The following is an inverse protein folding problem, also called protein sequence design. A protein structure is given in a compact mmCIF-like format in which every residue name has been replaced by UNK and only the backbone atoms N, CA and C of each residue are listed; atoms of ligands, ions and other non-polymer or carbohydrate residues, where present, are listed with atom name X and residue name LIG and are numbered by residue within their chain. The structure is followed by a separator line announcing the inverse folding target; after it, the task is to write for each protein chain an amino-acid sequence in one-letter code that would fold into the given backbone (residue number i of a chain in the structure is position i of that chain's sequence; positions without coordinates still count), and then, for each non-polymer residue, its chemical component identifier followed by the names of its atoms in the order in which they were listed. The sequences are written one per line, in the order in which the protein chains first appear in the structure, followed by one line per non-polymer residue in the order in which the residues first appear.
data_IF_045548850034
#
_entry.id   IF_045548850034
#
_cell.length_a   1.000
_cell.length_b   1.000
_cell.length_c   1.000
_cell.angle_alpha   90.00
_cell.angle_beta   90.00
_cell.angle_gamma   90.00
#
_symmetry.space_group_name_H-M   'P 1'
#
loop_
_entity.id
_entity.type
_entity.pdbx_description
1 polymer ?
#
# COMPACT_ATOMS: atom_id res chain seq x y z
N UNK A 1 -30.73 -4.89 20.29
CA UNK A 1 -29.15 -5.90 19.46
C UNK A 1 -29.15 -4.59 18.54
N UNK A 2 -27.77 -4.45 18.88
CA UNK A 2 -27.01 -2.76 18.24
C UNK A 2 -25.55 -3.61 17.33
N UNK A 3 -25.54 -3.99 15.84
CA UNK A 3 -25.17 -4.64 15.34
C UNK A 3 -23.90 -3.28 15.34
N UNK A 4 -22.44 -4.00 15.53
CA UNK A 4 -21.44 -3.23 15.26
C UNK A 4 -20.59 -3.80 13.66
N UNK A 5 -21.44 -3.08 12.87
CA UNK A 5 -20.42 -3.15 11.49
C UNK A 5 -18.84 -2.75 11.89
N UNK A 6 -17.59 -3.51 11.84
CA UNK A 6 -16.65 -3.26 11.79
C UNK A 6 -16.10 -2.73 10.93
N UNK A 7 -16.05 -1.48 10.25
CA UNK A 7 -15.32 -0.96 8.91
C UNK A 7 -14.21 -1.11 9.16
N UNK A 8 -13.51 -2.26 8.56
CA UNK A 8 -12.30 -2.11 7.98
C UNK A 8 -11.78 -1.52 6.85
N UNK A 9 -10.84 -0.44 7.57
CA UNK A 9 -10.38 0.51 6.68
C UNK A 9 -8.90 0.19 5.93
N UNK A 10 -9.59 -0.25 4.05
CA UNK A 10 -8.08 -0.60 4.13
C UNK A 10 -7.16 0.67 3.13
N UNK A 11 -5.94 0.73 4.18
CA UNK A 11 -4.80 1.52 4.24
C UNK A 11 -3.91 1.53 3.06
N UNK A 12 -3.78 2.25 2.12
CA UNK A 12 -2.70 2.40 1.21
C UNK A 12 -2.05 3.60 1.55
N UNK A 13 -1.00 3.10 2.81
CA UNK A 13 0.17 3.59 3.27
C UNK A 13 1.35 3.66 2.25
N UNK A 14 1.81 4.48 1.81
CA UNK A 14 3.01 4.86 0.91
C UNK A 14 3.80 5.11 2.34
N UNK A 15 4.13 4.29 2.25
CA UNK A 15 5.31 4.32 4.01
C UNK A 15 6.98 4.47 3.45
N UNK A 16 7.46 5.94 3.31
CA UNK A 16 8.57 5.87 2.85
C UNK A 16 9.49 5.38 3.83
N UNK A 17 9.80 3.97 4.37
CA UNK A 17 10.83 3.47 5.18
C UNK A 17 12.12 3.96 4.79
N UNK A 18 12.84 4.80 5.28
CA UNK A 18 14.61 5.26 4.98
C UNK A 18 15.15 3.82 5.09
N UNK A 19 15.57 2.92 4.45
CA UNK A 19 16.24 1.76 4.55
C UNK A 19 17.94 2.12 4.25
N UNK A 20 18.51 2.51 5.22
CA UNK A 20 20.21 2.43 5.58
C UNK A 20 19.96 1.03 5.75
N UNK A 21 20.41 0.61 4.50
CA UNK A 21 21.13 -1.37 4.26
C UNK A 21 22.49 -0.96 3.63
N UNK A 22 22.81 -1.33 4.60
CA UNK A 22 24.83 -1.86 4.76
C UNK A 22 24.67 -2.86 4.92
N UNK A 23 24.86 -3.78 4.23
CA UNK A 23 25.01 -5.32 4.98
C UNK A 23 25.68 -5.95 3.53
N UNK A 24 26.46 -6.03 3.45
CA UNK A 24 27.42 -7.34 2.47
C UNK A 24 26.84 -8.47 2.47
N UNK A 25 26.52 -9.47 1.91
CA UNK A 25 25.84 -10.42 1.71
C UNK A 25 26.77 -11.58 2.37
N UNK A 26 26.32 -12.43 3.41
CA UNK A 26 26.72 -13.60 3.62
C UNK A 26 26.09 -14.80 3.38
N UNK A 27 26.58 -16.02 3.22
CA UNK A 27 26.01 -17.23 3.10
C UNK A 27 25.23 -17.33 3.03
N UNK A 28 24.07 -18.45 2.48
CA UNK A 28 23.10 -19.03 2.56
C UNK A 28 23.06 -20.04 3.60
N UNK A 29 22.60 -19.02 4.89
CA UNK A 29 21.99 -19.85 6.32
C UNK A 29 20.56 -20.13 6.12
N UNK A 30 19.76 -21.34 6.83
CA UNK A 30 18.52 -21.36 6.39
C UNK A 30 17.64 -20.29 7.46
N UNK A 31 17.15 -19.59 5.97
CA UNK A 31 16.17 -17.97 6.48
C UNK A 31 14.61 -18.90 7.05
N UNK A 32 14.72 -20.29 7.42
CA UNK A 32 12.99 -20.45 7.47
C UNK A 32 12.91 -20.27 9.30
N UNK A 33 14.01 -20.34 10.35
CA UNK A 33 14.22 -19.87 11.70
C UNK A 33 13.33 -18.44 11.80
N UNK A 34 13.88 -17.17 10.70
CA UNK A 34 13.63 -16.13 11.21
C UNK A 34 11.96 -15.55 10.96
N UNK A 35 11.63 -16.93 10.03
CA UNK A 35 9.77 -16.91 9.45
C UNK A 35 8.84 -17.51 10.31
N UNK A 36 9.70 -18.39 11.19
CA UNK A 36 8.84 -19.41 11.87
C UNK A 36 7.47 -18.66 12.49
N UNK A 37 7.36 -17.54 12.73
CA UNK A 37 6.06 -16.94 13.42
C UNK A 37 5.04 -16.58 12.57
N UNK A 38 5.19 -15.85 11.18
CA UNK A 38 4.48 -15.90 10.31
C UNK A 38 3.71 -17.19 9.79
N UNK A 39 4.91 -17.82 9.61
CA UNK A 39 4.22 -19.43 8.83
C UNK A 39 3.86 -20.12 9.14
N UNK A 40 3.21 -19.71 11.08
CA UNK A 40 2.97 -20.95 11.83
C UNK A 40 1.45 -20.20 11.67
N UNK A 41 1.27 -18.84 11.59
CA UNK A 41 0.08 -18.19 12.04
C UNK A 41 -0.66 -18.42 10.48
N UNK A 42 0.03 -18.30 9.26
CA UNK A 42 -0.48 -18.46 8.08
C UNK A 42 -0.84 -19.87 7.67
N UNK A 43 -0.81 -20.91 7.92
CA UNK A 43 -0.69 -22.03 8.13
C UNK A 43 -2.25 -22.45 9.24
N UNK A 44 -2.09 -21.60 10.36
CA UNK A 44 -2.94 -22.11 11.16
C UNK A 44 -4.00 -21.32 10.49
N UNK A 45 -4.12 -20.46 9.67
CA UNK A 45 -5.15 -19.54 9.19
C UNK A 45 -5.67 -20.37 8.25
N UNK A 46 -5.40 -21.04 7.25
CA UNK A 46 -5.51 -22.45 6.55
C UNK A 46 -5.01 -22.60 5.06
N UNK A 47 -3.67 -21.98 4.82
CA UNK A 47 -3.12 -21.62 3.73
C UNK A 47 -1.92 -22.98 4.12
N UNK A 48 -1.92 -23.56 2.90
CA UNK A 48 -0.76 -24.91 2.66
C UNK A 48 0.47 -24.59 3.19
N UNK A 49 0.78 -25.15 3.99
CA UNK A 49 1.92 -25.22 4.78
C UNK A 49 2.96 -25.56 4.13
N UNK A 50 3.50 -26.73 3.19
CA UNK A 50 3.91 -26.68 2.53
C UNK A 50 4.46 -25.65 1.32
N UNK A 51 3.48 -25.13 0.87
CA UNK A 51 3.39 -23.83 -0.25
C UNK A 51 4.35 -22.72 0.83
N UNK A 52 3.39 -22.23 1.41
CA UNK A 52 4.26 -21.26 2.19
C UNK A 52 5.60 -21.47 3.18
N UNK A 53 5.93 -22.41 3.59
CA UNK A 53 7.75 -23.34 3.57
C UNK A 53 8.19 -23.15 2.37
N UNK A 54 8.09 -23.38 1.51
CA UNK A 54 8.23 -23.23 -0.10
C UNK A 54 8.76 -21.92 -0.29
N UNK A 55 7.85 -20.91 0.19
CA UNK A 55 8.27 -19.67 -0.94
C UNK A 55 8.60 -19.01 0.39
N UNK A 56 8.51 -19.13 1.89
CA UNK A 56 9.47 -18.36 2.81
C UNK A 56 11.36 -18.71 2.71
N UNK A 57 11.73 -20.36 2.39
CA UNK A 57 12.71 -20.55 2.18
C UNK A 57 13.36 -20.54 0.76
N UNK A 58 12.94 -19.92 -0.11
CA UNK A 58 13.45 -19.60 -1.28
C UNK A 58 14.36 -18.72 -1.53
N UNK A 59 15.46 -18.66 -2.12
CA UNK A 59 16.57 -17.66 -1.89
C UNK A 59 16.43 -16.37 -2.06
N UNK A 60 15.55 -16.12 -3.06
CA UNK A 60 14.86 -15.01 -3.28
C UNK A 60 13.94 -14.39 -1.79
N UNK A 61 13.47 -14.64 -1.05
CA UNK A 61 13.07 -14.08 0.35
C UNK A 61 14.12 -13.96 1.00
N UNK A 62 14.03 -12.00 1.52
CA UNK A 62 14.94 -12.03 2.27
C UNK A 62 15.12 -12.54 4.21
N UNK A 63 16.49 -12.50 4.87
CA UNK A 63 15.94 -13.14 6.46
C UNK A 63 15.68 -12.03 7.00
N UNK A 64 14.69 -12.12 8.23
CA UNK A 64 14.44 -11.10 8.78
C UNK A 64 14.92 -10.79 10.20
N UNK A 65 15.45 -9.52 9.69
CA UNK A 65 16.81 -9.24 10.92
C UNK A 65 15.96 -8.14 11.86
N UNK A 66 14.78 -8.46 11.53
CA UNK A 66 13.78 -7.30 12.45
C UNK A 66 13.48 -6.21 11.38
N UNK A 67 12.05 -5.31 12.97
CA UNK A 67 11.52 -4.15 12.22
C UNK A 67 11.72 -3.20 13.26
N UNK A 68 12.16 -1.83 13.08
CA UNK A 68 12.37 -1.01 13.87
C UNK A 68 11.01 0.20 13.32
N UNK A 69 10.34 0.47 14.06
CA UNK A 69 9.21 1.45 14.17
C UNK A 69 8.62 2.52 14.80
N UNK A 70 8.43 3.41 14.17
CA UNK A 70 8.27 4.74 14.89
C UNK A 70 6.96 4.69 16.04
N UNK A 71 6.43 5.35 17.24
CA UNK A 71 5.44 5.60 17.73
C UNK A 71 4.71 6.67 17.44
N UNK A 72 4.79 7.67 16.89
CA UNK A 72 4.22 8.71 16.22
C UNK A 72 5.13 8.62 14.95
N UNK A 73 4.73 7.99 13.57
CA UNK A 73 4.82 7.96 12.54
C UNK A 73 4.38 9.31 11.60
N UNK A 74 4.86 10.45 11.57
CA UNK A 74 4.66 11.65 11.21
C UNK A 74 5.24 11.39 9.62
N UNK A 75 3.91 11.58 8.58
CA UNK A 75 4.18 12.01 7.26
C UNK A 75 4.45 13.62 6.53
N UNK A 76 5.75 13.31 6.31
CA UNK A 76 5.93 14.47 5.98
C UNK A 76 5.65 15.76 5.14
N UNK A 77 5.19 16.80 5.31
CA UNK A 77 4.67 17.91 4.01
C UNK A 77 5.18 17.97 3.25
N UNK A 78 6.96 18.12 3.57
CA UNK A 78 7.54 17.80 2.21
C UNK A 78 7.88 17.42 1.24
N UNK A 79 7.13 16.48 1.70
CA UNK A 79 7.07 14.66 0.14
C UNK A 79 6.12 15.64 -0.86
N UNK A 80 5.31 15.96 -0.31
CA UNK A 80 4.25 16.85 -1.71
C UNK A 80 4.75 18.17 -2.12
N UNK A 81 5.27 18.99 -1.90
CA UNK A 81 5.58 20.44 -2.08
C UNK A 81 6.08 20.13 -3.53
N UNK A 82 7.04 18.89 -4.33
CA UNK A 82 7.50 18.75 -5.49
C UNK A 82 6.58 17.97 -6.84
N UNK A 83 5.24 17.94 -5.53
CA UNK A 83 3.61 17.68 -6.95
C UNK A 83 3.06 19.14 -6.81
N UNK A 84 3.37 19.70 -6.70
CA UNK A 84 2.71 21.32 -6.55
C UNK A 84 3.21 22.53 -7.24
N UNK A 85 4.45 21.70 -8.23
CA UNK A 85 5.50 22.54 -9.00
C UNK A 85 4.93 22.46 -10.52
N UNK A 86 5.34 23.82 -11.22
CA UNK A 86 4.55 23.48 -12.77
C UNK A 86 4.92 22.36 -13.39
N UNK A 87 6.20 22.09 -12.94
CA UNK A 87 6.43 21.02 -14.13
C UNK A 87 5.91 19.84 -13.62
N UNK A 88 5.40 19.49 -11.79
CA UNK A 88 4.58 18.55 -11.84
C UNK A 88 2.89 18.04 -12.68
N UNK A 89 2.62 19.85 -12.71
CA UNK A 89 1.18 20.11 -13.17
C UNK A 89 1.22 19.55 -15.02
N UNK A 90 2.71 20.02 -15.25
CA UNK A 90 2.92 19.98 -16.80
C UNK A 90 2.57 18.19 -17.11
N UNK A 91 3.67 17.76 -16.04
CA UNK A 91 3.45 15.90 -16.08
C UNK A 91 2.12 15.43 -15.76
N UNK A 92 1.39 15.99 -15.02
CA UNK A 92 -0.08 15.03 -14.75
C UNK A 92 -1.00 15.58 -16.24
N UNK A 93 -0.84 16.70 -16.42
CA UNK A 93 -1.68 17.03 -17.90
C UNK A 93 -1.22 16.10 -19.12
N UNK A 94 0.08 16.32 -19.29
CA UNK A 94 0.13 15.02 -20.28
C UNK A 94 -0.08 13.64 -20.04
N UNK A 95 0.25 13.17 -18.53
CA UNK A 95 -0.50 12.27 -18.58
C UNK A 95 -2.18 11.84 -18.84
N UNK A 96 -2.43 12.75 -17.96
CA UNK A 96 -4.07 12.90 -18.79
C UNK A 96 -4.44 12.83 -20.34
N UNK A 97 -3.52 13.55 -21.52
CA UNK A 97 -3.40 13.51 -22.59
C UNK A 97 -2.94 12.05 -23.17
N UNK A 98 -2.13 11.62 -22.45
CA UNK A 98 -1.84 10.54 -23.04
C UNK A 98 -2.41 9.54 -23.19
N UNK A 99 -3.81 9.60 -22.28
CA UNK A 99 -5.01 8.15 -21.72
C UNK A 99 -6.23 9.09 -22.04
N UNK A 100 -6.02 9.89 -22.89
CA UNK A 100 -7.62 10.58 -22.78
C UNK A 100 -8.88 9.54 -22.64
N UNK A 101 -8.56 8.44 -24.07
CA UNK A 101 -9.90 8.15 -23.81
C UNK A 101 -10.16 7.56 -22.80
N UNK A 102 -9.32 6.68 -22.19
CA UNK A 102 -9.43 5.33 -21.10
C UNK A 102 -9.78 6.29 -19.28
N UNK A 103 -9.37 7.74 -19.54
CA UNK A 103 -9.72 8.30 -18.35
C UNK A 103 -11.49 8.72 -18.46
N UNK A 104 -11.73 9.04 -19.93
CA UNK A 104 -13.09 9.47 -19.91
C UNK A 104 -14.13 8.47 -20.14
N UNK A 105 -13.70 7.41 -20.70
CA UNK A 105 -14.59 5.71 -20.38
C UNK A 105 -14.53 5.86 -18.66
N UNK A 106 -13.82 5.30 -17.90
CA UNK A 106 -14.16 5.49 -16.28
C UNK A 106 -14.60 6.79 -16.03
N UNK A 107 -14.78 8.10 -16.28
CA UNK A 107 -15.73 8.94 -15.92
C UNK A 107 -16.72 8.73 -16.32
N UNK A 108 -17.06 8.05 -17.20
CA UNK A 108 -18.64 7.57 -17.55
C UNK A 108 -19.19 6.63 -16.86
N UNK A 109 -18.49 5.36 -17.08
CA UNK A 109 -18.57 4.29 -15.63
C UNK A 109 -18.81 4.89 -14.61
N UNK A 110 -17.97 5.13 -14.28
CA UNK A 110 -17.79 5.28 -12.51
C UNK A 110 -18.32 6.44 -12.40
N UNK A 111 -18.22 7.57 -12.89
CA UNK A 111 -18.87 8.79 -12.00
C UNK A 111 -17.40 9.78 -11.35
N UNK A 112 -16.47 9.11 -11.38
CA UNK A 112 -15.09 9.76 -10.97
C UNK A 112 -14.32 11.18 -11.82
N UNK A 113 -14.35 11.80 -11.73
CA UNK A 113 -13.93 12.78 -12.74
C UNK A 113 -12.44 12.64 -13.35
N UNK A 114 -12.11 12.60 -14.51
CA UNK A 114 -10.85 12.16 -15.00
C UNK A 114 -9.06 13.04 -14.54
N UNK A 115 -9.55 14.29 -13.96
CA UNK A 115 -9.01 14.83 -13.31
C UNK A 115 -8.21 14.21 -12.08
N UNK A 116 -9.41 13.78 -11.00
CA UNK A 116 -9.26 13.28 -10.04
C UNK A 116 -8.25 12.03 -10.23
N UNK A 117 -8.84 10.84 -11.40
CA UNK A 117 -7.88 9.41 -11.52
C UNK A 117 -6.94 10.47 -12.25
N UNK A 118 -6.39 11.17 -12.87
CA UNK A 118 -5.16 11.49 -13.19
C UNK A 118 -4.25 11.53 -12.01
N UNK A 119 -5.03 12.89 -11.44
CA UNK A 119 -3.86 13.47 -9.95
C UNK A 119 -3.60 12.01 -8.95
N UNK A 120 -4.67 11.29 -8.81
CA UNK A 120 -3.99 10.24 -7.74
C UNK A 120 -2.93 9.22 -9.02
N UNK A 121 -2.93 8.55 -9.86
CA UNK A 121 -2.12 8.08 -10.77
C UNK A 121 -0.76 9.06 -10.83
N UNK A 122 -0.90 10.25 -10.74
CA UNK A 122 0.41 10.97 -11.04
C UNK A 122 1.11 11.08 -9.59
N UNK A 123 0.57 11.06 -8.37
CA UNK A 123 1.08 11.12 -6.88
C UNK A 123 1.46 9.99 -6.72
N UNK A 124 0.77 8.72 -7.22
CA UNK A 124 1.21 7.48 -6.88
C UNK A 124 2.11 6.78 -7.45
N UNK A 125 2.58 7.15 -8.77
CA UNK A 125 3.55 6.90 -9.52
C UNK A 125 4.15 7.23 -10.72
N UNK A 126 3.52 8.68 -10.96
CA UNK A 126 3.66 9.53 -11.96
C UNK A 126 3.54 8.81 -13.67
N UNK A 127 1.94 8.33 -13.12
CA UNK A 127 1.51 7.61 -14.31
C UNK A 127 1.91 6.44 -14.66
N UNK A 128 3.00 5.79 -14.13
CA UNK A 128 3.64 4.81 -14.03
C UNK A 128 5.05 4.57 -14.33
N UNK A 129 5.42 5.37 -14.02
CA UNK A 129 6.97 5.90 -14.66
C UNK A 129 7.81 4.91 -13.62
N UNK A 130 7.27 5.08 -11.83
CA UNK A 130 7.89 4.60 -10.91
C UNK A 130 7.11 3.65 -9.69
N UNK A 131 6.56 2.66 -10.70
CA UNK A 131 5.59 1.19 -9.81
C UNK A 131 6.35 0.67 -8.62
N UNK A 132 7.87 0.80 -8.66
CA UNK A 132 8.56 0.24 -8.08
C UNK A 132 9.10 -1.28 -8.53
N UNK A 133 10.31 -1.76 -7.68
CA UNK A 133 11.12 -2.76 -8.08
C UNK A 133 11.27 -4.05 -7.29
N UNK A 134 10.72 -3.52 -6.10
CA UNK A 134 10.68 -4.30 -4.69
C UNK A 134 9.90 -5.69 -4.65
N UNK A 135 10.19 -7.04 -4.11
CA UNK A 135 9.20 -7.51 -4.17
C UNK A 135 8.49 -7.26 -3.34
N UNK A 136 6.57 -7.89 -3.67
CA UNK A 136 5.77 -7.31 -2.48
C UNK A 136 5.79 -7.81 -1.19
N UNK A 137 5.98 -9.27 -1.50
CA UNK A 137 5.32 -10.07 -0.31
C UNK A 137 6.53 -10.09 0.72
N UNK A 138 8.01 -10.28 0.65
CA UNK A 138 8.92 -10.03 1.69
C UNK A 138 8.52 -8.34 2.21
N UNK A 139 8.51 -7.41 1.76
CA UNK A 139 7.74 -6.02 2.12
C UNK A 139 6.80 -5.90 3.43
N UNK A 140 5.66 -6.98 3.28
CA UNK A 140 4.41 -7.32 3.63
C UNK A 140 4.54 -7.99 4.41
N UNK A 141 5.19 -9.37 4.37
CA UNK A 141 6.17 -9.95 5.21
C UNK A 141 6.19 -9.25 6.66
N UNK A 142 7.58 -8.48 6.15
CA UNK A 142 8.35 -8.00 7.00
C UNK A 142 7.48 -6.70 7.88
N UNK A 143 6.57 -6.29 7.33
CA UNK A 143 5.56 -5.20 8.44
C UNK A 143 4.67 -6.18 8.94
N UNK A 144 3.91 -7.39 9.16
CA UNK A 144 3.39 -8.92 9.61
C UNK A 144 3.80 -9.03 10.44
N UNK A 145 5.58 -8.75 10.80
CA UNK A 145 6.66 -9.38 11.91
C UNK A 145 6.31 -8.77 13.03
N UNK A 146 5.44 -7.45 12.84
CA UNK A 146 6.44 -6.10 13.77
C UNK A 146 5.70 -6.58 15.42
N UNK A 147 4.67 -7.23 15.14
CA UNK A 147 4.09 -7.94 16.54
C UNK A 147 4.74 -9.85 16.91
N UNK A 148 6.00 -9.79 16.02
CA UNK A 148 6.84 -10.90 16.60
C UNK A 148 7.43 -10.70 17.51
N UNK A 149 7.35 -11.78 19.06
CA UNK A 149 7.42 -11.47 20.33
C UNK A 149 9.27 -11.22 20.51
N UNK A 150 10.15 -11.44 19.88
CA UNK A 150 11.70 -10.61 20.09
C UNK A 150 11.55 -9.92 19.12
N UNK A 151 10.68 -9.73 18.42
CA UNK A 151 10.87 -8.06 17.37
C UNK A 151 10.15 -6.80 18.33
N UNK A 152 9.33 -7.66 19.06
CA UNK A 152 8.50 -6.60 20.06
C UNK A 152 9.28 -6.17 21.37
N UNK A 153 10.04 -6.89 22.22
CA UNK A 153 11.51 -6.81 22.77
C UNK A 153 12.42 -6.15 22.67
N UNK A 154 12.75 -5.92 21.17
CA UNK A 154 13.66 -5.27 20.43
C UNK A 154 13.05 -3.34 20.93
N UNK A 155 11.95 -3.74 19.94
CA UNK A 155 11.37 -2.30 20.08
C UNK A 155 11.14 -1.76 21.49
N UNK A 156 10.82 -2.61 22.59
CA UNK A 156 10.77 -2.01 23.39
C UNK A 156 11.62 -1.64 24.21
N UNK A 157 12.88 -2.19 24.38
CA UNK A 157 13.95 -1.81 24.72
C UNK A 157 14.69 -0.18 23.95
N UNK A 158 14.60 -0.20 22.75
CA UNK A 158 14.71 0.79 21.68
C UNK A 158 13.73 2.37 22.44
N UNK A 159 12.22 1.99 22.33
CA UNK A 159 11.82 2.93 23.01
C UNK A 159 11.71 3.25 24.57
N UNK A 160 12.03 2.29 25.73
CA UNK A 160 12.06 2.57 26.76
C UNK A 160 13.32 3.01 27.32
N UNK A 161 14.29 3.01 26.61
CA UNK A 161 15.38 3.36 26.93
C UNK A 161 15.55 4.84 26.97
N UNK A 162 16.97 5.09 28.48
CA UNK A 162 16.81 6.00 29.13
C UNK A 162 15.84 7.00 29.42
N UNK A 163 14.59 6.37 29.37
CA UNK A 163 13.33 6.90 30.15
C UNK A 163 13.29 7.54 31.62
N UNK A 164 12.90 8.11 32.41
CA UNK A 164 12.39 7.95 33.54
C UNK A 164 10.96 6.74 33.61
N UNK A 165 10.90 5.84 34.79
CA UNK A 165 9.88 5.50 35.49
C UNK A 165 8.58 5.36 34.58
N UNK A 166 8.41 6.27 34.96
CA UNK A 166 6.60 6.95 34.89
C UNK A 166 6.78 7.16 33.43
N UNK A 167 7.66 7.67 32.34
CA UNK A 167 7.28 7.47 30.90
C UNK A 167 7.40 6.01 29.97
N UNK A 168 7.93 5.03 30.94
CA UNK A 168 8.40 4.38 30.35
C UNK A 168 7.34 2.87 30.20
N UNK A 169 6.62 2.92 31.27
CA UNK A 169 5.54 2.09 31.09
C UNK A 169 4.50 2.59 29.83
N UNK A 170 4.17 3.57 29.60
CA UNK A 170 3.47 4.94 28.54
C UNK A 170 3.95 4.16 26.97
N UNK A 171 5.47 4.29 26.89
CA UNK A 171 5.98 3.91 25.82
C UNK A 171 6.01 2.31 25.36
N UNK A 172 6.08 1.70 26.58
CA UNK A 172 5.75 -0.25 26.32
C UNK A 172 4.40 -0.16 25.87
N UNK A 173 3.81 0.40 26.49
CA UNK A 173 1.90 0.19 26.15
C UNK A 173 1.92 0.82 24.23
N UNK A 174 2.23 1.80 24.16
CA UNK A 174 2.30 2.10 23.00
C UNK A 174 3.21 1.13 21.67
N UNK A 175 4.47 0.82 22.38
CA UNK A 175 5.13 -0.01 21.31
C UNK A 175 4.39 -1.13 21.27
N UNK A 176 3.68 -1.57 21.94
CA UNK A 176 3.00 -3.21 22.26
C UNK A 176 1.64 -3.04 20.45
N UNK A 177 0.95 -1.81 20.99
CA UNK A 177 -0.32 -1.37 20.66
C UNK A 177 -0.06 -0.80 18.94
N UNK A 178 0.99 0.09 18.95
CA UNK A 178 1.89 0.10 17.59
C UNK A 178 2.17 -1.05 17.03
N UNK A 179 3.20 -2.67 17.30
CA UNK A 179 3.24 -3.53 17.06
C UNK A 179 2.04 -4.15 16.21
N UNK A 180 1.09 -4.44 17.27
CA UNK A 180 -0.53 -5.15 16.66
C UNK A 180 -0.79 -4.29 15.57
N UNK A 181 -1.15 -2.97 15.90
CA UNK A 181 -1.53 -2.42 14.68
C UNK A 181 -1.31 -2.28 13.20
N UNK A 182 0.46 -2.57 13.29
CA UNK A 182 1.18 -3.26 11.83
C UNK A 182 0.89 -4.49 11.41
N UNK A 183 1.08 -5.58 12.31
CA UNK A 183 0.81 -6.96 12.24
C UNK A 183 -1.47 -7.10 11.50
N UNK A 184 -1.57 -6.48 12.37
CA UNK A 184 -3.44 -6.31 11.72
C UNK A 184 -3.36 -5.52 10.75
N UNK A 185 -2.67 -4.63 10.20
CA UNK A 185 -2.95 -4.04 8.76
C UNK A 185 -2.40 -4.94 7.65
N UNK A 186 -1.18 -5.28 7.96
CA UNK A 186 -0.17 -6.00 7.12
C UNK A 186 -0.44 -7.43 6.69
N UNK A 187 -0.81 -8.04 7.56
CA UNK A 187 -0.58 -9.70 8.00
C UNK A 187 -1.96 -10.11 6.93
N UNK A 188 -3.35 -9.39 6.73
CA UNK A 188 -4.03 -10.21 5.72
C UNK A 188 -3.61 -9.77 4.47
N UNK A 189 -3.02 -8.59 3.89
CA UNK A 189 -2.09 -8.04 2.91
C UNK A 189 -1.04 -9.15 2.43
N UNK A 190 -0.49 -9.78 3.20
CA UNK A 190 0.21 -11.02 3.28
C UNK A 190 -0.56 -12.11 3.37
N UNK A 191 -1.59 -12.54 3.24
CA UNK A 191 -2.40 -13.64 3.09
C UNK A 191 -3.09 -13.34 1.33
N UNK A 192 -3.37 -12.10 1.22
CA UNK A 192 -4.18 -11.57 -0.09
C UNK A 192 -2.67 -11.68 -0.98
N UNK A 193 -1.90 -12.07 -0.76
CA UNK A 193 -0.54 -11.71 -1.80
C UNK A 193 -0.51 -13.11 -2.28
N UNK A 194 -1.05 -14.38 -1.37
CA UNK A 194 -0.74 -16.05 -1.48
C UNK A 194 -2.33 -16.50 -2.60
N UNK A 195 -2.96 -15.57 -2.08
CA UNK A 195 -4.66 -15.70 -2.86
C UNK A 195 -4.32 -15.14 -4.50
N UNK A 196 -3.93 -13.38 -4.87
CA UNK A 196 -3.71 -13.05 -5.87
C UNK A 196 -2.43 -13.74 -6.65
N UNK A 197 -1.56 -14.72 -6.35
CA UNK A 197 -0.69 -15.33 -7.01
C UNK A 197 -1.25 -16.57 -7.27
N UNK A 198 -1.70 -17.34 -6.34
CA UNK A 198 -2.82 -18.50 -7.15
C UNK A 198 -4.02 -17.77 -8.41
N UNK A 199 -4.65 -16.87 -7.76
CA UNK A 199 -5.86 -16.71 -8.94
C UNK A 199 -4.67 -16.22 -9.89
N UNK A 200 -3.66 -15.61 -10.36
CA UNK A 200 -3.08 -14.98 -11.57
C UNK A 200 -2.21 -16.48 -11.87
N UNK A 201 -2.15 -17.32 -11.07
CA UNK A 201 -1.02 -18.39 -11.35
C UNK A 201 0.27 -18.07 -11.81
N UNK A 202 0.55 -17.14 -10.69
CA UNK A 202 2.42 -16.34 -10.39
C UNK A 202 2.80 -17.20 -9.30
N UNK A 203 3.91 -17.21 -9.34
CA UNK A 203 4.93 -17.68 -8.01
C UNK A 203 4.49 -16.15 -7.22
N UNK A 204 4.40 -15.71 -5.70
CA UNK A 204 4.23 -15.04 -5.22
C UNK A 204 5.45 -14.09 -5.03
N UNK A 205 6.59 -14.32 -5.18
CA UNK A 205 8.11 -13.64 -5.51
C UNK A 205 8.20 -12.77 -6.61
N UNK A 206 7.03 -12.88 -7.53
CA UNK A 206 6.91 -12.42 -8.90
C UNK A 206 6.23 -10.89 -8.75
N UNK A 207 5.64 -10.93 -8.14
CA UNK A 207 4.76 -9.68 -7.92
C UNK A 207 6.03 -8.73 -7.44
N UNK A 208 5.78 -7.25 -8.10
CA UNK A 208 6.79 -6.40 -8.07
C UNK A 208 5.79 -5.01 -7.80
N UNK A 209 6.76 -4.30 -6.90
CA UNK A 209 6.47 -2.98 -6.18
C UNK A 209 6.95 -2.11 -5.36
N UNK A 210 6.02 -1.38 -4.63
CA UNK A 210 7.31 -0.77 -3.92
C UNK A 210 7.62 -1.99 -2.23
N UNK A 211 8.25 -0.99 -1.40
CA UNK A 211 8.95 -1.85 -0.42
C UNK A 211 8.03 -1.96 0.42
N UNK A 212 6.82 -1.29 0.58
CA UNK A 212 5.55 -1.62 1.54
C UNK A 212 4.33 -2.36 0.98
N UNK A 213 4.89 -3.09 0.05
CA UNK A 213 3.83 -4.27 -1.21
C UNK A 213 2.74 -3.41 -1.48
N UNK A 214 2.98 -2.20 -2.01
CA UNK A 214 1.79 -1.17 -2.62
C UNK A 214 2.26 -1.48 -4.11
N UNK A 215 1.63 -2.23 -5.67
CA UNK A 215 1.91 -2.24 -6.93
C UNK A 215 0.97 -1.96 -8.09
N UNK A 216 1.57 -1.75 -8.98
CA UNK A 216 1.02 -1.33 -10.40
C UNK A 216 0.84 0.25 -10.17
N UNK A 217 0.33 1.12 -11.14
CA UNK A 217 0.23 2.46 -11.36
C UNK A 217 -0.75 2.80 -10.35
N UNK A 218 -2.00 2.39 -9.67
CA UNK A 218 -2.45 3.01 -8.79
C UNK A 218 -2.43 2.80 -7.43
N UNK A 219 -1.27 1.75 -7.48
CA UNK A 219 -0.12 1.28 -5.71
C UNK A 219 -1.12 0.71 -5.21
N UNK A 220 -1.93 -0.08 -5.21
CA UNK A 220 -3.05 -0.93 -4.71
C UNK A 220 -1.87 -1.79 -3.87
N UNK A 221 -2.72 -2.39 -2.54
CA UNK A 221 -2.04 -3.27 -1.74
C UNK A 221 -2.95 -4.62 -2.73
N UNK A 222 -2.41 -5.86 -2.22
CA UNK A 222 -2.78 -6.97 -2.63
C UNK A 222 -4.30 -7.15 -2.05
N UNK A 223 -4.77 -7.12 -1.58
CA UNK A 223 -6.49 -7.17 -1.11
C UNK A 223 -7.28 -5.92 -1.29
N UNK A 224 -6.78 -4.87 -2.06
CA UNK A 224 -7.16 -4.01 -3.31
C UNK A 224 -7.67 -3.96 -4.25
N UNK A 225 -6.12 -5.24 -5.07
CA UNK A 225 -6.35 -5.81 -6.05
C UNK A 225 -7.66 -6.47 -6.42
N UNK A 226 -7.64 -7.83 -5.21
CA UNK A 226 -9.04 -8.70 -5.18
C UNK A 226 -9.87 -7.94 -5.17
N UNK A 227 -10.24 -7.20 -4.79
CA UNK A 227 -11.38 -6.46 -4.04
C UNK A 227 -12.28 -5.33 -5.23
N UNK A 228 -11.34 -4.75 -5.83
CA UNK A 228 -11.42 -3.40 -6.75
C UNK A 228 -10.64 -3.79 -8.23
N UNK A 229 -10.24 -4.67 -8.49
CA UNK A 229 -9.65 -4.79 -9.70
C UNK A 229 -10.46 -5.29 -10.80
N UNK A 230 -10.42 -4.85 -12.33
CA UNK A 230 -11.42 -4.52 -13.00
C UNK A 230 -10.34 -4.78 -14.27
N UNK A 231 -10.75 -5.41 -15.06
CA UNK A 231 -10.06 -6.11 -16.98
C UNK A 231 -10.85 -5.09 -17.41
N UNK A 232 -10.80 -3.94 -17.49
CA UNK A 232 -10.99 -2.64 -18.26
C UNK A 232 -11.34 -2.99 -19.82
N UNK A 233 -10.03 -4.02 -20.34
CA UNK A 233 -9.77 -4.08 -21.72
C UNK A 233 -10.67 -5.79 -22.01
N UNK A 234 -10.98 -6.33 -21.20
CA UNK A 234 -11.68 -7.34 -21.88
C UNK A 234 -10.96 -8.64 -22.08
N UNK A 235 -9.38 -8.26 -22.19
CA UNK A 235 -8.53 -9.25 -22.44
C UNK A 235 -8.37 -10.73 -21.69
N UNK A 236 -8.95 -10.61 -20.66
CA UNK A 236 -9.46 -12.13 -19.82
C UNK A 236 -8.01 -11.70 -18.76
N UNK A 237 -7.61 -10.82 -18.69
CA UNK A 237 -6.15 -10.48 -17.64
C UNK A 237 -6.45 -9.30 -16.90
N UNK A 238 -6.57 -9.38 -15.70
CA UNK A 238 -6.44 -7.73 -14.85
C UNK A 238 -5.05 -7.39 -14.57
N UNK A 239 -4.52 -6.37 -15.40
CA UNK A 239 -3.55 -5.74 -14.51
C UNK A 239 -3.31 -4.22 -14.45
N UNK A 240 -2.81 -4.26 -12.90
CA UNK A 240 -2.47 -2.31 -12.31
C UNK A 240 -1.37 -1.85 -13.32
N UNK A 241 -0.33 -3.07 -14.17
CA UNK A 241 0.33 -2.53 -14.88
C UNK A 241 -0.33 -1.56 -16.50
N UNK A 242 -1.39 -2.49 -16.71
CA UNK A 242 -2.24 -1.89 -18.15
C UNK A 242 -2.95 -0.87 -17.40
N UNK A 243 -2.76 0.43 -18.63
CA UNK A 243 -3.13 1.99 -18.23
C UNK A 243 -4.90 1.69 -17.86
N UNK A 244 -5.73 1.02 -18.98
CA UNK A 244 -6.67 0.61 -19.21
C UNK A 244 -7.58 -0.10 -17.42
N UNK A 245 -6.90 -1.32 -16.75
CA UNK A 245 -7.32 -1.43 -16.17
C UNK A 245 -6.99 -1.09 -15.03
N UNK A 246 -5.81 -0.39 -14.75
CA UNK A 246 -5.28 0.80 -13.84
C UNK A 246 -6.24 1.85 -13.45
N UNK A 247 -6.45 2.55 -14.18
CA UNK A 247 -7.84 3.19 -14.02
C UNK A 247 -8.68 3.22 -13.90
N UNK A 248 -9.11 2.13 -14.44
CA UNK A 248 -10.64 1.65 -14.20
C UNK A 248 -10.84 0.84 -12.53
N UNK A 249 -9.97 0.44 -12.31
CA UNK A 249 -9.67 -0.29 -11.12
C UNK A 249 -9.82 0.70 -9.94
N UNK A 250 -8.83 2.13 -10.50
CA UNK A 250 -8.77 3.13 -9.42
C UNK A 250 -9.89 4.06 -9.11
N UNK A 251 -10.87 4.06 -10.04
CA UNK A 251 -12.27 4.80 -10.46
C UNK A 251 -13.30 3.74 -9.57
N UNK A 252 -13.13 2.42 -9.42
CA UNK A 252 -13.56 1.25 -8.96
C UNK A 252 -13.82 1.80 -7.40
N UNK A 253 -12.19 1.28 -7.22
CA UNK A 253 -11.60 1.74 -5.31
C UNK A 253 -12.40 2.93 -4.60
N UNK A 254 -12.34 3.99 -5.88
CA UNK A 254 -13.16 5.36 -5.26
C UNK A 254 -14.62 4.87 -5.07
N UNK A 255 -15.53 4.74 -6.07
CA UNK A 255 -17.07 3.97 -5.90
C UNK A 255 -16.81 3.41 -4.58
N UNK A 256 -16.20 2.36 -4.57
CA UNK A 256 -16.30 1.60 -3.06
C UNK A 256 -15.97 2.19 -2.05
N UNK A 257 -15.20 3.05 -1.98
CA UNK A 257 -15.53 4.44 -0.71
C UNK A 257 -16.44 5.27 -0.56
N UNK A 258 -17.48 5.36 -1.32
CA UNK A 258 -18.23 6.32 -1.96
C UNK A 258 -18.68 7.50 -2.43
N UNK A 259 -17.07 6.90 -3.61
CA UNK A 259 -17.88 8.10 -4.59
C UNK A 259 -19.00 8.23 -5.42
N UNK A 260 -19.56 9.21 -6.00
CA UNK A 260 -20.84 9.39 -6.63
C UNK A 260 -20.63 10.68 -7.35
N UNK A 261 -21.23 10.28 -8.62
CA UNK A 261 -21.46 11.83 -9.31
C UNK A 261 -22.12 12.74 -8.33
N UNK A 262 -21.69 13.91 -8.46
CA UNK A 262 -22.20 15.25 -7.58
C UNK A 262 -21.64 15.45 -6.21
N UNK A 263 -20.76 14.54 -5.23
CA UNK A 263 -20.62 14.39 -4.07
C UNK A 263 -19.76 15.72 -3.41
N UNK A 264 -20.37 16.08 -2.77
CA UNK A 264 -19.51 17.69 -2.21
C UNK A 264 -17.96 17.86 -2.40
N UNK A 265 -17.45 18.75 -2.21
CA UNK A 265 -15.43 18.84 -1.98
C UNK A 265 -15.75 17.89 -1.04
N UNK A 266 -16.33 17.94 0.62
CA UNK A 266 -15.92 17.25 2.04
C UNK A 266 -15.82 15.90 1.64
N UNK A 267 -16.96 15.19 0.87
CA UNK A 267 -17.07 14.05 0.59
C UNK A 267 -15.89 13.60 -0.29
N UNK A 268 -15.82 14.46 -1.05
CA UNK A 268 -14.40 13.88 -1.81
C UNK A 268 -13.19 13.75 -1.42
N UNK A 269 -12.87 14.35 -0.27
CA UNK A 269 -11.78 14.87 0.80
C UNK A 269 -11.94 13.74 1.53
N UNK A 270 -12.72 12.74 2.23
CA UNK A 270 -13.46 11.84 2.34
C UNK A 270 -12.82 10.71 2.06
N UNK A 271 -13.43 10.48 0.50
CA UNK A 271 -12.91 9.23 -0.11
C UNK A 271 -11.76 9.15 -0.49
N UNK A 272 -11.20 10.14 -0.88
CA UNK A 272 -9.33 10.73 -1.24
C UNK A 272 -8.27 10.31 -0.05
N UNK A 273 -8.96 10.58 1.07
CA UNK A 273 -9.01 10.23 2.63
C UNK A 273 -8.39 8.61 2.98
N UNK A 274 -9.30 7.70 2.38
CA UNK A 274 -9.79 6.32 2.22
C UNK A 274 -8.66 5.92 1.45
N UNK A 275 -7.94 6.46 0.14
CA UNK A 275 -7.32 5.92 -0.42
C UNK A 275 -5.85 6.17 0.08
N UNK A 276 -5.46 7.06 0.83
CA UNK A 276 -4.14 7.71 1.94
C UNK A 276 -4.67 8.37 3.22
N UNK A 277 -4.28 7.90 3.87
CA UNK A 277 -4.76 8.73 5.60
C UNK A 277 -3.95 9.81 6.16
N UNK A 278 -3.71 11.18 5.02
CA UNK A 278 -2.65 12.29 5.41
C UNK A 278 -3.26 13.65 4.07
N UNK A 279 -3.70 14.43 5.11
CA UNK A 279 -4.26 15.55 4.67
C UNK A 279 -3.61 16.06 3.53
N UNK A 280 -2.31 15.90 3.62
CA UNK A 280 -1.34 16.44 2.57
C UNK A 280 -1.44 16.08 1.31
N UNK A 281 -1.53 14.22 1.45
CA UNK A 281 -2.04 13.41 0.22
C UNK A 281 -3.15 13.89 -0.59
N UNK A 282 -4.42 14.61 0.46
CA UNK A 282 -5.89 14.72 0.23
C UNK A 282 -5.59 15.87 -0.60
N UNK A 283 -4.73 17.24 0.14
CA UNK A 283 -4.83 18.66 -0.30
C UNK A 283 -3.99 18.46 -1.84
N UNK A 284 -2.78 17.81 -2.14
CA UNK A 284 -2.08 17.39 -3.29
C UNK A 284 -2.84 16.86 -4.23
N UNK A 285 -3.59 15.88 -4.05
CA UNK A 285 -4.31 15.17 -5.30
C UNK A 285 -5.46 16.81 -5.71
N UNK A 286 -6.03 16.94 -4.87
CA UNK A 286 -7.05 17.87 -5.16
C UNK A 286 -6.56 19.32 -5.53
N UNK A 287 -5.60 19.59 -5.36
CA UNK A 287 -4.90 20.60 -6.15
C UNK A 287 -4.35 20.49 -7.67
N UNK A 288 -3.51 19.27 -8.13
CA UNK A 288 -3.18 18.28 -9.34
C UNK A 288 -4.94 18.44 -9.96
N UNK A 289 -5.95 17.63 -9.78
CA UNK A 289 -7.12 17.42 -10.11
C UNK A 289 -7.96 18.96 -10.47
N UNK A 290 -7.95 19.90 -9.61
CA UNK A 290 -8.28 21.32 -9.76
C UNK A 290 -7.35 21.61 -11.28
N UNK A 291 -6.13 21.80 -11.47
CA UNK A 291 -5.21 22.63 -12.20
C UNK A 291 -5.33 21.52 -13.85
N UNK A 292 -5.67 20.36 -13.46
CA UNK A 292 -5.76 19.18 -14.77
C UNK A 292 -7.05 19.64 -15.52
N UNK A 293 -8.07 19.70 -14.64
CA UNK A 293 -9.51 20.09 -14.99
C UNK A 293 -9.76 21.59 -15.39
N UNK A 294 -8.86 22.76 -15.02
CA UNK A 294 -9.14 23.78 -15.45
C UNK A 294 -8.49 23.95 -16.80
N UNK A 295 -7.67 23.16 -17.55
CA UNK A 295 -6.78 23.30 -18.59
C UNK A 295 -7.34 22.12 -19.91
N UNK A 296 -7.92 21.84 -19.18
CA UNK A 296 -8.99 20.79 -20.49
C UNK A 296 -10.28 21.22 -21.36
N UNK A 297 -10.30 22.55 -20.34
CA UNK A 297 -11.67 23.39 -21.57
C UNK A 297 -11.16 23.91 -22.96
#
# INVERSE_FOLDING_TARGET
MRATTALRVALSLAFALVLNATGTPSAAADSSGDWQYLMDRLAADGLDRRRVEAVFRDPRFPRFTGLSFSLNPVESKSRYRAFRSASSFARARRCRARYADLFEESERRYGVPASVLTAILHVETQCGEFTGRSRVLPGLARLAMANEPANVRRNLARHGNGLPPSLRREAEDRTRERARYLEDTFYPEVRATFELASRLGLDPLEIRGSGSGAFGLPQFLPSSYLRFGVDANENGRMSLFEPADAIASCANYLVGHGWRRGISRSERRSVIWAYNHSEAYVDTVLAIADHVAANHR
#
